data_IF_770261054810
#
_entry.id   IF_770261054810
#
_cell.length_a   1.000
_cell.length_b   1.000
_cell.length_c   1.000
_cell.angle_alpha   90.00
_cell.angle_beta   90.00
_cell.angle_gamma   90.00
#
_symmetry.space_group_name_H-M   'P 1'
#
loop_
_entity.id
_entity.type
_entity.pdbx_description
1 polymer ?
#
# COMPACT_ATOMS: atom_id res chain seq x y z
N UNK A 1 -12.14 -22.76 15.75
CA UNK A 1 -11.03 -23.12 16.46
C UNK A 1 -9.65 -23.38 15.36
N UNK A 2 -9.50 -22.21 14.64
CA UNK A 2 -8.58 -21.82 13.60
C UNK A 2 -8.36 -20.85 13.18
N UNK A 3 -7.74 -19.93 13.64
CA UNK A 3 -7.42 -18.37 13.43
C UNK A 3 -6.08 -18.49 13.16
N UNK A 4 -5.98 -18.58 12.39
CA UNK A 4 -4.06 -18.39 11.37
C UNK A 4 -4.05 -16.67 11.80
N UNK A 5 -3.22 -16.57 12.96
CA UNK A 5 -2.49 -14.81 13.88
C UNK A 5 -1.53 -15.25 12.74
N UNK A 6 -0.63 -14.06 12.78
CA UNK A 6 0.66 -13.92 12.39
C UNK A 6 1.50 -14.52 13.05
N UNK A 7 1.12 -15.04 13.99
CA UNK A 7 2.29 -16.51 14.31
C UNK A 7 2.27 -17.51 13.72
N UNK A 8 1.04 -17.80 13.44
CA UNK A 8 1.04 -19.18 12.58
C UNK A 8 1.53 -19.19 11.06
N UNK A 9 1.47 -18.36 10.45
CA UNK A 9 1.75 -17.31 9.05
C UNK A 9 3.14 -17.57 8.84
N UNK A 10 4.00 -16.84 10.63
CA UNK A 10 5.60 -16.93 9.99
C UNK A 10 5.70 -17.99 10.44
N UNK A 11 5.29 -19.07 11.36
CA UNK A 11 6.01 -20.16 11.27
C UNK A 11 5.93 -21.07 9.75
N UNK A 12 4.75 -20.73 9.31
CA UNK A 12 4.81 -21.58 7.93
C UNK A 12 5.47 -21.19 7.00
N UNK A 13 5.44 -19.89 6.97
CA UNK A 13 6.77 -19.02 6.18
C UNK A 13 7.89 -19.08 6.41
N UNK A 14 8.86 -19.96 7.82
CA UNK A 14 10.28 -20.18 8.06
C UNK A 14 10.12 -21.44 7.94
N UNK A 15 9.37 -22.39 7.61
CA UNK A 15 9.39 -23.79 7.13
C UNK A 15 9.60 -23.54 5.88
N UNK A 16 8.88 -22.95 4.47
CA UNK A 16 8.61 -22.70 3.46
C UNK A 16 10.08 -22.25 2.72
N UNK A 17 10.22 -21.17 3.99
CA UNK A 17 11.65 -20.54 3.81
C UNK A 17 13.18 -21.37 3.40
N UNK A 18 12.48 -22.68 5.01
CA UNK A 18 13.47 -23.38 4.21
C UNK A 18 14.35 -24.52 3.31
N UNK A 19 12.80 -25.26 3.12
CA UNK A 19 12.04 -25.92 1.69
C UNK A 19 12.87 -24.99 0.59
N UNK A 20 12.52 -24.28 0.12
CA UNK A 20 12.49 -23.47 -0.74
C UNK A 20 14.42 -22.35 -0.87
N UNK A 21 14.64 -22.08 0.53
CA UNK A 21 15.48 -21.10 0.66
C UNK A 21 15.36 -19.30 0.44
N UNK A 22 15.50 -18.79 1.35
CA UNK A 22 15.39 -17.53 1.29
C UNK A 22 16.01 -16.71 0.05
N UNK A 23 17.15 -17.30 0.07
CA UNK A 23 17.98 -16.77 -1.77
C UNK A 23 16.56 -16.78 -2.86
N UNK A 24 16.01 -18.31 -2.67
CA UNK A 24 14.89 -18.28 -3.76
C UNK A 24 13.61 -17.31 -3.83
N UNK A 25 12.99 -17.48 -2.75
CA UNK A 25 11.79 -16.62 -2.78
C UNK A 25 11.84 -15.23 -3.17
N UNK A 26 12.96 -14.65 -3.53
CA UNK A 26 13.05 -13.37 -4.42
C UNK A 26 13.25 -13.81 -6.05
N UNK A 27 13.57 -14.86 -6.05
CA UNK A 27 13.61 -15.02 -8.02
C UNK A 27 12.18 -16.14 -7.87
N UNK A 28 11.56 -17.08 -7.00
CA UNK A 28 10.33 -17.23 -7.15
C UNK A 28 9.39 -16.15 -7.53
N UNK A 29 8.90 -14.90 -6.11
CA UNK A 29 8.79 -14.00 -6.61
C UNK A 29 8.63 -13.39 -7.83
N UNK A 30 9.92 -13.32 -8.17
CA UNK A 30 9.83 -12.47 -9.78
C UNK A 30 9.05 -12.94 -10.85
N UNK A 31 9.85 -14.36 -10.85
CA UNK A 31 8.61 -14.99 -11.80
C UNK A 31 7.32 -15.13 -11.81
N UNK A 32 6.28 -15.29 -10.75
CA UNK A 32 5.69 -15.28 -10.49
C UNK A 32 4.37 -13.68 -10.61
N UNK A 33 5.34 -13.10 -10.21
CA UNK A 33 4.89 -11.24 -10.32
C UNK A 33 4.91 -10.85 -11.69
N UNK A 34 5.93 -11.78 -12.84
CA UNK A 34 5.98 -11.24 -14.01
C UNK A 34 4.85 -11.99 -15.17
N UNK A 35 4.55 -13.35 -14.74
CA UNK A 35 3.42 -14.20 -15.25
C UNK A 35 2.22 -13.51 -14.71
N UNK A 36 1.94 -12.66 -13.23
CA UNK A 36 1.00 -11.93 -13.33
C UNK A 36 0.61 -11.22 -13.20
N UNK A 37 1.48 -10.00 -13.85
CA UNK A 37 1.60 -8.79 -14.63
C UNK A 37 1.32 -8.84 -15.99
N UNK A 38 1.82 -10.13 -16.87
CA UNK A 38 1.35 -10.36 -18.12
C UNK A 38 -0.04 -11.23 -18.06
N UNK A 39 -0.47 -11.86 -17.05
CA UNK A 39 -2.13 -12.30 -17.10
C UNK A 39 -3.19 -11.56 -17.00
N UNK A 40 -2.82 -10.46 -15.77
CA UNK A 40 -3.27 -9.06 -15.72
C UNK A 40 -3.77 -8.39 -17.09
N UNK A 41 -2.32 -8.26 -17.89
CA UNK A 41 -2.70 -7.37 -19.04
C UNK A 41 -3.41 -8.06 -19.98
N UNK A 42 -3.28 -9.55 -20.35
CA UNK A 42 -4.19 -9.93 -21.40
C UNK A 42 -6.08 -9.90 -20.54
N UNK A 43 -6.16 -10.18 -19.41
CA UNK A 43 -7.50 -10.28 -19.01
C UNK A 43 -7.75 -8.70 -19.48
N UNK A 44 -7.45 -7.74 -18.95
CA UNK A 44 -7.66 -5.78 -19.65
C UNK A 44 -8.07 -6.39 -21.26
N UNK A 45 -7.28 -6.70 -22.21
CA UNK A 45 -7.06 -7.05 -23.55
C UNK A 45 -8.40 -7.89 -23.90
N UNK A 46 -8.33 -9.02 -23.43
CA UNK A 46 -9.58 -9.83 -23.38
C UNK A 46 -11.25 -8.79 -22.48
N UNK A 47 -10.84 -8.51 -21.50
CA UNK A 47 -12.19 -7.50 -20.99
C UNK A 47 -12.26 -6.55 -22.45
N UNK A 48 -11.72 -5.77 -22.73
CA UNK A 48 -11.34 -4.79 -23.82
C UNK A 48 -12.16 -5.60 -25.11
N UNK A 49 -11.73 -6.30 -25.82
CA UNK A 49 -12.06 -7.60 -26.65
C UNK A 49 -13.59 -7.61 -26.21
N UNK A 50 -13.89 -7.96 -25.28
CA UNK A 50 -15.40 -8.86 -24.72
C UNK A 50 -16.15 -7.48 -24.25
N UNK A 51 -15.62 -6.25 -24.41
CA UNK A 51 -16.75 -5.10 -24.07
C UNK A 51 -18.33 -5.42 -24.61
N UNK A 52 -18.80 -6.48 -25.53
CA UNK A 52 -19.89 -6.18 -25.99
C UNK A 52 -21.09 -7.09 -25.08
N UNK A 53 -21.27 -5.95 -24.00
CA UNK A 53 -22.48 -6.01 -22.72
C UNK A 53 -22.04 -6.56 -21.45
N UNK A 54 -21.18 -6.56 -20.66
CA UNK A 54 -20.75 -6.03 -19.51
C UNK A 54 -20.09 -4.97 -18.85
N UNK A 55 -21.13 -3.94 -18.74
CA UNK A 55 -20.78 -2.73 -17.78
C UNK A 55 -20.50 -2.87 -16.43
N UNK A 56 -18.73 -3.04 -16.46
CA UNK A 56 -18.20 -3.31 -14.93
C UNK A 56 -16.91 -2.63 -15.39
N UNK A 57 -17.13 -1.15 -14.36
CA UNK A 57 -16.58 -0.14 -14.56
C UNK A 57 -14.86 -0.63 -14.12
N UNK A 58 -14.01 -0.06 -14.19
CA UNK A 58 -13.03 -0.69 -13.73
C UNK A 58 -11.87 0.86 -13.22
N UNK A 59 -12.04 0.85 -11.73
CA UNK A 59 -11.64 1.99 -10.92
C UNK A 59 -10.65 2.05 -11.28
N UNK A 60 -10.13 3.54 -11.60
CA UNK A 60 -8.91 4.11 -11.72
C UNK A 60 -7.79 3.72 -11.35
N UNK A 61 -6.53 3.33 -12.29
CA UNK A 61 -5.43 3.01 -11.61
C UNK A 61 -4.48 4.13 -11.48
N UNK A 62 -3.83 4.07 -10.02
CA UNK A 62 -2.58 5.00 -10.07
C UNK A 62 -1.58 4.05 -10.53
N UNK A 63 -1.23 5.30 -11.40
CA UNK A 63 -0.20 5.36 -11.95
C UNK A 63 0.94 5.21 -11.22
N UNK A 64 2.46 4.56 -11.41
CA UNK A 64 3.28 4.44 -11.09
C UNK A 64 4.00 5.92 -11.08
N UNK A 65 3.92 6.97 -11.06
CA UNK A 65 4.88 7.86 -11.15
C UNK A 65 4.49 8.71 -9.59
N UNK A 66 5.62 8.77 -8.73
CA UNK A 66 5.86 9.74 -8.13
C UNK A 66 5.39 9.45 -6.40
N UNK A 67 5.31 8.54 -6.24
CA UNK A 67 5.99 8.28 -4.39
C UNK A 67 6.78 8.95 -3.91
N UNK A 68 8.12 9.43 -4.52
CA UNK A 68 8.92 10.09 -3.97
C UNK A 68 8.56 11.77 -3.76
N UNK A 69 7.72 12.02 -4.46
CA UNK A 69 7.57 13.39 -4.15
C UNK A 69 6.19 13.90 -3.54
N UNK A 70 5.63 12.55 -2.27
CA UNK A 70 4.69 13.07 -0.97
C UNK A 70 5.70 13.12 0.20
N UNK A 71 6.78 12.53 0.04
CA UNK A 71 7.75 12.70 1.25
C UNK A 71 8.50 14.04 2.05
N UNK A 72 8.63 14.57 0.38
CA UNK A 72 9.53 16.00 0.68
C UNK A 72 8.76 17.02 1.01
N UNK A 73 7.36 16.88 0.92
CA UNK A 73 6.73 18.24 0.98
C UNK A 73 6.01 18.32 1.92
N UNK A 74 5.74 17.12 2.71
CA UNK A 74 5.38 17.51 4.57
C UNK A 74 6.10 17.34 5.96
N UNK A 75 8.08 17.26 5.59
CA UNK A 75 8.76 17.56 5.92
C UNK A 75 9.17 18.74 6.56
N UNK A 76 8.80 19.80 5.75
CA UNK A 76 9.40 21.30 6.22
C UNK A 76 8.32 21.97 7.17
N UNK A 77 7.04 21.85 7.21
CA UNK A 77 5.75 22.45 7.87
C UNK A 77 5.86 22.07 9.61
N UNK A 78 6.38 21.07 9.71
CA UNK A 78 6.31 20.50 11.63
C UNK A 78 7.65 20.86 12.43
N UNK A 79 8.75 21.97 11.63
CA UNK A 79 9.98 22.49 12.73
C UNK A 79 10.03 23.99 12.94
N UNK A 80 8.76 24.30 12.60
CA UNK A 80 9.10 26.69 13.13
C UNK A 80 7.54 26.58 14.09
N UNK A 81 7.11 26.20 14.87
CA UNK A 81 6.43 27.15 15.82
C UNK A 81 6.10 26.02 17.25
N UNK A 82 7.15 25.98 17.71
CA UNK A 82 7.79 25.47 19.03
C UNK A 82 8.08 27.21 19.39
N UNK A 83 7.56 27.76 20.00
CA UNK A 83 7.44 28.44 20.99
C UNK A 83 6.38 29.55 21.53
N UNK A 84 6.39 29.74 23.27
CA UNK A 84 5.07 29.62 24.01
C UNK A 84 4.25 31.02 23.82
N UNK A 85 2.84 30.55 23.86
CA UNK A 85 1.88 31.92 24.06
C UNK A 85 1.95 31.92 25.53
N UNK A 86 2.77 32.72 26.59
CA UNK A 86 2.47 32.58 28.08
C UNK A 86 1.09 34.10 27.66
N UNK A 87 0.59 34.11 29.20
CA UNK A 87 -0.10 35.21 29.30
C UNK A 87 -0.77 36.28 28.90
N UNK A 88 -1.77 36.16 29.03
CA UNK A 88 -2.84 37.40 29.59
C UNK A 88 -4.18 37.54 29.81
N UNK A 89 -4.58 38.26 30.85
CA UNK A 89 -5.83 38.18 31.32
C UNK A 89 -7.14 39.18 30.98
N UNK A 90 -8.08 38.48 31.42
CA UNK A 90 -9.52 39.38 31.65
C UNK A 90 -10.11 39.51 30.03
N UNK A 91 -11.33 39.51 29.69
CA UNK A 91 -12.15 40.36 30.65
C UNK A 91 -13.86 39.96 30.36
N UNK A 92 -14.48 39.55 31.11
CA UNK A 92 -16.31 39.55 31.39
C UNK A 92 -17.02 39.00 30.29
N UNK A 93 -18.03 38.11 30.43
CA UNK A 93 -19.61 38.67 30.59
C UNK A 93 -20.60 37.44 30.82
N UNK A 94 -21.74 37.04 31.36
CA UNK A 94 -22.55 36.02 31.54
C UNK A 94 -22.00 34.60 31.98
N UNK A 95 -22.36 34.22 33.34
CA UNK A 95 -24.05 34.39 34.40
C UNK A 95 -23.71 34.14 35.63
#
# INVERSE_FOLDING_TARGET
MFGLGMSEVILILAVALIVIGPKKLPEVAKGVGKGYAEFKKYMNDFKEAVNVDLDVEPAKKPTSTKAQDVYDEHYKDVTKSDEPVKADSKEKENV
#
